data_IF_989013299114
#
_entry.id   IF_989013299114
#
_cell.length_a   1.000
_cell.length_b   1.000
_cell.length_c   1.000
_cell.angle_alpha   90.00
_cell.angle_beta   90.00
_cell.angle_gamma   90.00
#
_symmetry.space_group_name_H-M   'P 1'
#
loop_
_entity.id
_entity.type
_entity.pdbx_description
1 polymer ?
#
# COMPACT_ATOMS: atom_id res chain seq x y z
N UNK A 1 -15.13 -19.42 -0.78
CA UNK A 1 -14.04 -18.76 -1.47
C UNK A 1 -14.06 -19.92 -2.60
N UNK A 2 -14.50 -19.67 -3.51
CA UNK A 2 -14.22 -21.36 -4.64
C UNK A 2 -12.84 -21.47 -4.62
N UNK A 3 -12.48 -22.90 -4.33
CA UNK A 3 -11.46 -23.89 -4.76
C UNK A 3 -10.23 -22.79 -5.49
N UNK A 4 -10.68 -21.93 -6.48
CA UNK A 4 -9.40 -21.20 -7.37
C UNK A 4 -9.41 -19.94 -6.25
N UNK A 5 -9.87 -18.92 -5.47
CA UNK A 5 -9.15 -18.34 -4.91
C UNK A 5 -8.33 -18.53 -3.92
N UNK A 6 -8.17 -19.76 -3.15
CA UNK A 6 -7.06 -19.96 -2.88
C UNK A 6 -5.67 -20.60 -3.64
N UNK A 7 -5.79 -21.08 -5.01
CA UNK A 7 -5.00 -21.23 -5.56
C UNK A 7 -4.07 -20.27 -6.34
N UNK A 8 -4.87 -19.04 -6.16
CA UNK A 8 -4.47 -17.36 -6.67
C UNK A 8 -3.69 -16.67 -5.38
N UNK A 9 -3.77 -17.27 -4.15
CA UNK A 9 -2.84 -16.58 -3.04
C UNK A 9 -1.76 -17.62 -3.00
N UNK A 10 -1.52 -18.70 -3.52
CA UNK A 10 -0.45 -19.12 -3.52
C UNK A 10 0.98 -19.11 -3.46
N UNK A 11 0.81 -18.53 -4.73
CA UNK A 11 2.39 -17.77 -5.32
C UNK A 11 2.77 -16.63 -4.43
N UNK A 12 1.88 -15.55 -3.92
CA UNK A 12 2.56 -14.76 -2.84
C UNK A 12 2.71 -15.79 -1.78
N UNK A 13 2.20 -16.24 -1.02
CA UNK A 13 2.70 -17.79 0.21
C UNK A 13 3.94 -17.92 0.12
N UNK A 14 3.89 -18.67 -1.07
CA UNK A 14 5.33 -18.97 -1.76
C UNK A 14 6.67 -18.36 -1.53
N UNK A 15 6.47 -16.73 -1.83
CA UNK A 15 6.65 -15.64 -2.02
C UNK A 15 7.52 -15.40 -0.49
N UNK A 16 6.54 -15.14 -0.21
CA UNK A 16 6.73 -14.97 1.58
C UNK A 16 7.19 -16.10 2.13
N UNK A 17 7.13 -16.92 2.02
CA UNK A 17 7.99 -18.23 2.96
C UNK A 17 9.15 -18.76 1.91
N UNK A 18 9.31 -18.06 0.94
CA UNK A 18 10.73 -17.92 0.29
C UNK A 18 11.43 -16.59 1.04
N UNK A 19 10.94 -15.25 1.25
CA UNK A 19 11.37 -14.56 1.75
C UNK A 19 11.70 -15.00 3.52
N UNK A 20 11.09 -15.54 4.01
CA UNK A 20 11.60 -16.68 5.33
C UNK A 20 12.40 -17.45 5.58
N UNK A 21 12.77 -18.00 4.55
CA UNK A 21 13.86 -19.45 4.26
C UNK A 21 14.86 -18.15 3.80
N UNK A 22 15.26 -17.41 3.00
CA UNK A 22 15.73 -16.78 3.10
C UNK A 22 16.78 -16.05 4.00
N UNK A 23 15.67 -15.74 4.84
CA UNK A 23 16.67 -14.90 5.90
C UNK A 23 17.39 -16.00 6.63
N UNK A 24 16.37 -17.21 7.36
CA UNK A 24 16.86 -18.34 7.68
C UNK A 24 17.76 -18.78 7.67
N UNK A 25 18.43 -19.23 6.46
CA UNK A 25 19.65 -19.42 5.47
C UNK A 25 21.01 -18.31 5.63
N UNK A 26 20.44 -16.95 6.15
CA UNK A 26 21.32 -15.85 6.43
C UNK A 26 21.89 -15.31 5.32
N UNK A 27 20.64 -15.50 3.57
CA UNK A 27 21.20 -14.60 2.59
C UNK A 27 20.46 -13.36 2.87
N UNK A 28 19.60 -13.32 3.77
CA UNK A 28 19.03 -12.01 3.84
C UNK A 28 18.77 -11.62 5.09
N UNK A 29 19.48 -10.38 5.43
CA UNK A 29 19.53 -10.11 6.97
C UNK A 29 18.78 -8.85 7.25
N UNK A 30 18.75 -7.99 8.41
CA UNK A 30 17.44 -7.02 8.40
C UNK A 30 17.98 -6.18 7.32
N UNK A 31 19.26 -5.67 6.82
CA UNK A 31 19.64 -4.75 6.32
C UNK A 31 19.36 -4.47 4.79
N UNK A 32 19.03 -6.93 4.19
CA UNK A 32 18.89 -6.73 3.14
C UNK A 32 17.82 -6.99 2.91
N UNK A 33 16.74 -7.27 3.83
CA UNK A 33 15.00 -6.96 3.68
C UNK A 33 14.67 -5.10 3.62
N UNK A 34 15.92 -4.20 3.71
CA UNK A 34 15.63 -2.98 3.72
C UNK A 34 15.86 -2.77 2.51
N UNK A 35 17.04 -3.20 1.84
CA UNK A 35 17.60 -3.03 0.46
C UNK A 35 16.01 -2.95 -0.47
N UNK A 36 16.04 -4.81 -0.25
CA UNK A 36 14.62 -5.50 -0.87
C UNK A 36 13.14 -4.27 -1.32
N UNK A 37 12.89 -3.74 0.11
CA UNK A 37 11.54 -2.83 0.10
C UNK A 37 12.21 -1.13 -0.37
N UNK A 38 13.54 -0.89 -0.34
CA UNK A 38 14.16 0.52 -0.90
C UNK A 38 13.89 0.34 -2.36
N UNK A 39 14.45 -0.91 -3.03
CA UNK A 39 14.65 -1.30 -4.15
C UNK A 39 13.25 -1.00 -4.56
N UNK A 40 12.14 -2.18 -4.09
CA UNK A 40 10.90 -1.78 -4.45
C UNK A 40 10.02 -0.45 -4.96
N UNK A 41 10.18 -0.04 -3.78
CA UNK A 41 9.32 1.55 -3.43
C UNK A 41 10.05 2.63 -4.51
N UNK A 42 11.27 2.26 -4.64
CA UNK A 42 11.99 3.70 -5.56
C UNK A 42 12.17 3.11 -6.61
N UNK A 43 12.00 1.58 -7.37
CA UNK A 43 12.21 1.06 -8.77
C UNK A 43 10.65 0.41 -9.15
N UNK A 44 10.80 -1.05 -8.08
CA UNK A 44 9.46 -1.86 -8.92
C UNK A 44 8.07 -1.34 -8.84
N UNK A 45 7.61 -0.68 -8.00
CA UNK A 45 6.57 0.10 -7.50
C UNK A 45 5.96 1.19 -8.46
N UNK A 46 7.19 2.23 -8.83
CA UNK A 46 7.11 2.88 -9.40
C UNK A 46 6.73 2.98 -11.56
N UNK A 47 7.68 1.56 -11.52
CA UNK A 47 7.32 1.03 -12.80
C UNK A 47 6.27 0.44 -12.76
N UNK A 48 5.76 -0.55 -11.98
CA UNK A 48 4.74 -1.31 -11.86
C UNK A 48 3.47 -0.37 -11.90
N UNK A 49 3.33 0.56 -11.45
CA UNK A 49 2.27 1.80 -11.23
C UNK A 49 2.10 2.57 -12.67
N UNK A 50 3.34 3.00 -13.19
CA UNK A 50 3.44 3.67 -14.50
C UNK A 50 2.56 2.78 -15.80
N UNK A 51 3.79 1.80 -15.01
CA UNK A 51 3.39 0.51 -16.58
C UNK A 51 1.15 0.35 -16.65
N UNK A 52 1.08 0.24 -15.45
CA UNK A 52 -0.57 0.03 -15.22
C UNK A 52 -1.59 1.20 -15.69
N UNK A 53 -1.50 2.21 -15.16
CA UNK A 53 -1.84 3.46 -15.64
C UNK A 53 -1.89 3.60 -17.17
N UNK A 54 -0.40 3.35 -17.74
CA UNK A 54 -0.16 3.83 -18.95
C UNK A 54 -0.79 3.21 -19.74
N UNK A 55 -0.92 1.47 -20.00
CA UNK A 55 -1.64 0.44 -20.69
C UNK A 55 -3.35 0.85 -20.42
N UNK A 56 -3.55 1.07 -18.93
CA UNK A 56 -4.79 1.23 -19.23
C UNK A 56 -6.16 2.49 -19.57
N UNK A 57 -7.00 2.22 -19.71
CA UNK A 57 -7.86 2.92 -20.26
C UNK A 57 -8.43 3.96 -19.16
N UNK A 58 -8.20 5.76 -18.98
CA UNK A 58 -8.39 5.92 -18.16
C UNK A 58 -10.02 6.19 -18.15
N UNK A 59 -10.66 5.66 -17.25
CA UNK A 59 -12.12 6.03 -17.43
C UNK A 59 -12.53 7.02 -16.22
N UNK A 60 -13.74 7.72 -16.13
CA UNK A 60 -13.97 8.69 -15.28
C UNK A 60 -14.14 8.19 -13.50
N UNK A 61 -14.09 6.89 -13.87
CA UNK A 61 -14.16 6.39 -12.14
C UNK A 61 -12.90 6.24 -11.85
N UNK A 62 -11.93 5.86 -12.88
CA UNK A 62 -10.47 6.16 -12.00
C UNK A 62 -9.92 7.19 -11.53
N UNK A 63 -9.93 8.35 -12.31
CA UNK A 63 -10.32 10.04 -12.04
C UNK A 63 -10.91 10.15 -11.04
N UNK A 64 -12.10 9.42 -10.47
CA UNK A 64 -12.25 9.97 -8.89
C UNK A 64 -11.55 9.41 -7.90
N UNK A 65 -10.86 8.33 -7.88
CA UNK A 65 -10.10 7.54 -7.10
C UNK A 65 -9.13 8.37 -6.08
N UNK A 66 -8.35 9.43 -6.72
CA UNK A 66 -7.37 10.63 -5.75
C UNK A 66 -8.42 11.12 -5.50
N UNK A 67 -9.45 11.55 -5.96
CA UNK A 67 -10.34 12.18 -4.74
C UNK A 67 -11.12 12.09 -3.52
N UNK A 68 -11.61 10.33 -3.97
CA UNK A 68 -11.48 9.31 -3.11
C UNK A 68 -10.43 9.15 -2.06
N UNK A 69 -9.49 9.15 -2.36
CA UNK A 69 -7.69 9.21 -1.23
C UNK A 69 -7.60 9.72 -0.45
N UNK A 70 -8.10 11.30 -0.97
CA UNK A 70 -8.53 12.69 -0.06
C UNK A 70 -9.66 12.48 0.99
N UNK A 71 -10.62 12.19 0.80
CA UNK A 71 -12.09 12.12 1.22
C UNK A 71 -12.05 10.94 2.17
N UNK A 72 -11.84 9.66 1.86
CA UNK A 72 -12.08 8.81 2.89
C UNK A 72 -11.38 8.82 3.97
N UNK A 73 -9.91 9.07 3.91
CA UNK A 73 -9.44 9.31 5.36
C UNK A 73 -9.79 10.46 6.15
N UNK A 74 -10.10 11.77 5.15
CA UNK A 74 -10.47 13.00 6.16
C UNK A 74 -11.95 12.58 6.47
N UNK A 75 -13.05 12.07 6.03
CA UNK A 75 -13.96 11.72 6.88
C UNK A 75 -13.61 11.05 7.97
N UNK A 76 -12.64 9.95 8.15
CA UNK A 76 -12.33 8.64 8.99
C UNK A 76 -11.95 9.90 10.28
N UNK A 77 -10.54 10.62 9.74
CA UNK A 77 -10.51 11.47 10.92
C UNK A 77 -11.52 12.14 11.41
N UNK A 78 -12.38 12.79 10.89
CA UNK A 78 -13.79 13.57 11.17
C UNK A 78 -14.99 12.83 12.15
N UNK A 79 -14.79 11.15 11.20
CA UNK A 79 -15.60 10.37 12.62
C UNK A 79 -14.90 10.29 14.14
N UNK A 80 -13.60 10.00 13.84
CA UNK A 80 -12.78 9.71 14.95
C UNK A 80 -13.00 10.74 15.76
N UNK A 81 -12.50 12.30 15.54
CA UNK A 81 -12.94 13.67 16.02
C UNK A 81 -14.29 13.39 17.16
N UNK A 82 -14.94 13.28 16.08
CA UNK A 82 -16.46 12.97 16.75
C UNK A 82 -16.54 12.06 17.33
N UNK A 83 -16.21 11.09 17.62
CA UNK A 83 -16.47 9.55 18.66
C UNK A 83 -15.64 9.52 19.73
N UNK A 84 -14.00 10.12 19.72
CA UNK A 84 -13.56 10.31 20.91
C UNK A 84 -13.42 11.87 21.78
N UNK A 85 -14.74 12.48 21.93
CA UNK A 85 -14.79 13.49 23.07
C UNK A 85 -14.10 13.27 24.77
N UNK A 86 -14.02 11.99 24.79
CA UNK A 86 -13.23 11.02 26.35
C UNK A 86 -11.90 11.67 25.93
N UNK A 87 -11.64 11.96 24.99
CA UNK A 87 -10.07 11.92 24.79
C UNK A 87 -9.56 13.15 24.40
N UNK A 88 -10.35 14.57 24.76
CA UNK A 88 -10.43 16.00 24.58
C UNK A 88 -9.28 16.08 25.31
N UNK A 89 -9.09 15.57 26.54
CA UNK A 89 -7.99 16.14 27.47
C UNK A 89 -6.95 15.48 27.19
N UNK A 90 -6.39 14.16 25.92
CA UNK A 90 -5.80 13.82 25.44
C UNK A 90 -4.97 13.95 24.21
N UNK A 91 -4.94 15.35 24.09
CA UNK A 91 -5.02 15.88 22.58
C UNK A 91 -3.98 14.74 21.85
N UNK A 92 -2.67 14.61 22.66
CA UNK A 92 -1.52 13.61 21.27
C UNK A 92 -2.42 12.60 20.87
N UNK A 93 -3.03 11.82 21.95
CA UNK A 93 -3.58 10.46 21.97
C UNK A 93 -4.30 10.51 20.85
N UNK A 94 -5.27 11.34 20.44
CA UNK A 94 -6.29 11.72 19.25
C UNK A 94 -5.73 12.12 18.29
N UNK A 95 -4.25 13.54 18.40
CA UNK A 95 -3.72 13.72 16.75
C UNK A 95 -3.07 12.28 16.36
N UNK A 96 -2.46 11.03 17.39
CA UNK A 96 -2.12 9.99 16.30
C UNK A 96 -3.12 9.34 15.42
N UNK A 97 -4.30 9.36 16.60
CA UNK A 97 -5.35 8.29 15.80
C UNK A 97 -5.74 8.80 14.49
N UNK A 98 -5.62 9.93 14.58
CA UNK A 98 -6.50 10.88 12.80
C UNK A 98 -5.03 10.69 11.91
N UNK A 99 -3.84 10.98 12.14
CA UNK A 99 -2.66 10.62 11.22
C UNK A 99 -2.88 9.42 11.22
N UNK A 100 -3.16 8.44 12.08
CA UNK A 100 -3.20 7.00 11.54
C UNK A 100 -4.49 6.20 10.66
N UNK A 101 -5.11 7.37 10.20
CA UNK A 101 -6.56 7.23 9.22
C UNK A 101 -5.66 7.17 7.80
N UNK A 102 -4.34 7.33 7.16
CA UNK A 102 -3.86 7.15 6.51
C UNK A 102 -3.35 5.74 5.99
N UNK A 103 -3.65 5.90 4.68
CA UNK A 103 -3.63 3.68 4.11
C UNK A 103 -2.26 3.77 4.24
N UNK A 104 -1.12 3.39 4.13
CA UNK A 104 0.06 3.14 4.07
C UNK A 104 -0.08 2.55 2.32
N UNK A 105 -0.64 2.93 1.28
CA UNK A 105 -0.54 1.68 0.04
C UNK A 105 0.82 0.92 0.09
N UNK A 106 1.81 1.18 0.04
CA UNK A 106 2.95 0.43 -0.20
C UNK A 106 3.01 -1.16 -0.47
N UNK A 107 2.20 -1.52 1.39
CA UNK A 107 2.22 -3.18 1.12
C UNK A 107 0.87 -3.37 0.73
N UNK A 108 0.14 -3.02 -0.02
CA UNK A 108 -1.18 -3.44 -0.26
C UNK A 108 -0.81 -3.55 -2.21
N UNK A 109 0.06 -3.00 -2.73
CA UNK A 109 0.34 -2.90 -3.86
C UNK A 109 0.51 -3.97 -4.78
N UNK A 110 1.56 -5.05 -3.90
CA UNK A 110 1.16 -6.20 -4.19
C UNK A 110 0.32 -7.53 -4.33
N UNK A 111 -0.85 -7.36 -2.84
CA UNK A 111 -2.03 -7.89 -2.87
C UNK A 111 -3.15 -7.46 -4.45
N UNK A 112 -2.93 -5.99 -4.21
CA UNK A 112 -4.11 -5.72 -5.81
C UNK A 112 -3.59 -6.51 -6.97
N UNK A 113 -2.05 -6.21 -7.48
CA UNK A 113 -1.69 -6.80 -8.12
C UNK A 113 -1.93 -8.33 -8.53
N UNK A 114 -2.10 -8.64 -7.72
CA UNK A 114 -2.37 -10.15 -7.49
C UNK A 114 -4.25 -10.43 -8.00
N UNK A 115 -4.44 -10.30 -6.79
CA UNK A 115 -5.98 -10.32 -6.76
C UNK A 115 -7.03 -9.55 -8.00
N UNK A 116 -6.28 -8.47 -8.25
CA UNK A 116 -6.82 -7.36 -9.48
C UNK A 116 -6.25 -7.12 -10.64
N UNK A 117 -5.03 -7.40 -10.75
CA UNK A 117 -4.09 -7.79 -11.99
C UNK A 117 -3.76 -6.25 -12.19
N UNK A 118 -3.32 -5.77 -12.93
CA UNK A 118 -2.75 -4.32 -13.51
C UNK A 118 -3.79 -3.44 -13.13
N UNK A 119 -5.09 -3.26 -13.99
CA UNK A 119 -6.01 -2.55 -13.42
C UNK A 119 -6.12 -1.97 -11.94
N UNK A 120 -6.39 -3.40 -10.92
CA UNK A 120 -6.48 -2.69 -9.76
C UNK A 120 -5.41 -2.58 -9.11
N UNK A 121 -4.37 -2.70 -9.70
CA UNK A 121 -2.77 -1.95 -9.21
C UNK A 121 -2.97 -0.41 -9.53
N UNK A 122 -3.27 -0.29 -10.68
CA UNK A 122 -3.85 1.45 -11.57
C UNK A 122 -5.16 1.86 -10.53
N UNK A 123 -5.68 1.34 -10.18
CA UNK A 123 -6.49 1.73 -8.95
C UNK A 123 -6.20 2.49 -7.78
N UNK A 124 -5.56 1.25 -6.89
CA UNK A 124 -4.98 1.41 -5.32
C UNK A 124 -3.92 2.45 -6.14
N UNK A 125 -3.09 2.80 -7.01
CA UNK A 125 -2.36 3.67 -7.32
C UNK A 125 -2.68 5.38 -7.43
N UNK A 126 -3.82 5.49 -8.05
CA UNK A 126 -4.85 6.01 -8.64
C UNK A 126 -5.18 6.83 -6.97
N UNK A 127 -5.95 6.03 -6.51
CA UNK A 127 -6.24 6.33 -4.61
C UNK A 127 -5.30 6.80 -3.69
N UNK A 128 -4.01 5.97 -3.76
CA UNK A 128 -2.88 6.43 -3.12
C UNK A 128 -1.97 7.67 -3.40
N UNK A 129 -2.32 8.32 -4.62
CA UNK A 129 -2.12 9.36 -5.62
C UNK A 129 -2.98 10.33 -4.02
N UNK A 130 -4.17 10.59 -4.16
CA UNK A 130 -4.70 11.15 -3.26
C UNK A 130 -4.71 11.00 -1.81
N UNK A 131 -4.42 10.03 -1.67
CA UNK A 131 -4.19 10.04 0.28
C UNK A 131 -2.53 10.54 0.22
N UNK A 132 -1.77 10.48 -0.19
CA UNK A 132 -0.29 11.11 -0.68
C UNK A 132 -0.69 12.43 -0.03
N UNK A 133 -1.73 12.75 -0.76
CA UNK A 133 -1.96 14.81 -0.57
C UNK A 133 -2.71 14.83 0.55
N UNK A 134 -3.76 13.82 0.89
CA UNK A 134 -4.05 13.80 2.72
C UNK A 134 -2.76 13.96 3.52
N UNK A 135 -2.07 13.22 3.09
CA UNK A 135 -0.88 12.97 4.65
C UNK A 135 -0.19 14.18 4.37
N UNK A 136 0.36 14.85 3.07
CA UNK A 136 1.02 15.76 3.13
C UNK A 136 0.01 17.31 3.58
N UNK A 137 -1.03 17.08 3.71
CA UNK A 137 -2.00 18.23 4.56
C UNK A 137 -1.85 18.36 5.59
N UNK A 138 -3.88 17.63 5.42
CA UNK A 138 -4.81 17.28 6.35
C UNK A 138 -3.91 16.50 8.13
N UNK A 139 -3.24 15.18 7.57
CA UNK A 139 -2.48 14.63 8.38
C UNK A 139 -1.50 15.62 9.17
N UNK A 140 -1.09 16.17 8.65
CA UNK A 140 0.12 17.57 8.85
C UNK A 140 -0.18 18.40 9.85
N UNK A 141 -1.21 19.23 9.52
CA UNK A 141 -2.21 19.86 10.29
C UNK A 141 -2.63 19.26 11.67
N UNK A 142 -2.91 18.12 11.47
CA UNK A 142 -3.57 17.49 12.69
C UNK A 142 -2.97 16.82 13.57
N UNK A 143 -1.31 16.20 12.94
CA UNK A 143 -0.51 16.40 14.11
C UNK A 143 0.09 17.53 14.81
N UNK A 144 0.35 18.90 14.03
CA UNK A 144 0.61 19.77 14.87
C UNK A 144 -0.29 20.42 16.05
N UNK A 145 -1.54 20.36 15.29
CA UNK A 145 -2.68 20.92 16.06
C UNK A 145 -2.87 20.05 17.35
N UNK A 146 -2.35 19.22 17.65
CA UNK A 146 -2.31 17.76 18.73
C UNK A 146 -1.40 16.91 19.20
N UNK A 147 -0.35 17.32 18.72
CA UNK A 147 0.58 17.03 18.48
C UNK A 147 2.23 17.44 20.15
N UNK A 148 2.73 16.53 21.01
CA UNK A 148 3.35 17.47 22.08
C UNK A 148 4.60 17.82 21.54
N UNK A 149 5.44 17.94 20.56
CA UNK A 149 6.43 18.69 19.98
C UNK A 149 5.63 19.60 18.86
N UNK A 150 5.57 20.90 18.75
CA UNK A 150 5.04 22.10 18.29
C UNK A 150 6.59 22.28 17.62
N UNK A 151 6.89 21.35 16.78
CA UNK A 151 8.13 21.67 15.94
C UNK A 151 7.21 22.80 14.84
N UNK A 152 7.74 24.58 14.49
CA UNK A 152 6.97 25.53 13.25
C UNK A 152 6.63 24.52 12.03
N UNK A 153 4.98 24.58 12.01
CA UNK A 153 4.35 24.21 10.62
C UNK A 153 5.50 24.42 9.22
N UNK A 154 6.07 23.19 8.71
CA UNK A 154 7.03 23.21 7.41
C UNK A 154 5.93 22.40 6.63
N UNK A 155 4.75 23.09 6.32
CA UNK A 155 4.37 22.43 4.97
C UNK A 155 4.78 22.41 4.00
N UNK A 156 5.98 23.26 3.46
CA UNK A 156 6.83 23.28 2.26
C UNK A 156 7.16 22.14 2.30
N UNK A 157 8.24 21.60 3.31
CA UNK A 157 9.13 20.38 3.56
C UNK A 157 8.40 18.78 3.34
N UNK A 158 7.32 19.08 3.52
CA UNK A 158 6.21 17.83 3.79
C UNK A 158 5.81 17.54 2.27
N UNK A 159 5.09 19.02 1.56
CA UNK A 159 4.19 18.57 0.16
C UNK A 159 5.80 18.45 -0.60
N UNK A 160 7.07 19.14 -0.44
CA UNK A 160 8.42 18.61 -1.11
C UNK A 160 8.35 16.97 -0.97
N UNK A 161 8.30 16.31 0.14
CA UNK A 161 8.39 15.02 0.41
C UNK A 161 7.37 14.14 -0.95
N UNK A 162 6.24 14.75 -0.64
CA UNK A 162 5.04 14.19 -1.57
C UNK A 162 5.21 14.29 -2.81
N UNK A 163 5.53 15.25 -3.26
CA UNK A 163 6.01 16.00 -4.67
C UNK A 163 7.35 14.98 -5.12
N UNK A 164 8.06 15.08 -4.46
CA UNK A 164 9.07 13.97 -4.54
C UNK A 164 9.15 12.85 -4.44
N UNK A 165 7.82 12.33 -4.02
CA UNK A 165 7.71 10.82 -4.07
C UNK A 165 7.97 9.96 -5.69
N UNK A 166 8.97 8.82 -5.59
CA UNK A 166 8.43 8.55 -7.24
C UNK A 166 7.31 7.44 -7.43
N UNK A 167 6.25 6.97 -6.38
CA UNK A 167 5.33 6.61 -7.14
C UNK A 167 4.33 7.71 -7.64
N UNK A 168 4.15 9.52 -7.00
CA UNK A 168 3.86 10.39 -7.58
C UNK A 168 3.99 10.41 -8.92
N UNK A 169 5.25 10.59 -8.96
CA UNK A 169 6.08 10.61 -10.27
C UNK A 169 5.66 9.97 -11.47
N UNK A 170 5.46 8.46 -11.44
CA UNK A 170 4.96 7.35 -11.88
C UNK A 170 3.58 7.35 -12.29
N UNK A 171 2.77 7.75 -11.08
CA UNK A 171 1.22 7.59 -11.55
C UNK A 171 0.94 9.27 -12.67
N UNK A 172 1.40 10.12 -12.10
CA UNK A 172 1.59 11.78 -13.05
C UNK A 172 1.62 10.80 -15.16
N UNK A 173 2.90 10.38 -15.07
CA UNK A 173 3.52 10.35 -16.03
C UNK A 173 2.65 9.19 -16.70
N UNK A 174 2.08 8.60 -16.14
CA UNK A 174 1.22 7.31 -16.96
C UNK A 174 0.13 7.59 -16.86
N UNK A 175 -0.64 8.55 -16.39
CA UNK A 175 -1.90 9.14 -16.50
C UNK A 175 -1.50 10.25 -18.14
N UNK A 176 -0.62 10.86 -17.79
CA UNK A 176 -0.19 11.85 -18.78
C UNK A 176 0.37 10.95 -20.33
N UNK A 177 0.99 9.28 -20.57
CA UNK A 177 0.85 8.80 -21.86
C UNK A 177 -0.28 8.17 -21.46
N UNK A 178 -1.36 8.00 -20.87
CA UNK A 178 -2.33 7.10 -21.06
C UNK A 178 -3.59 8.20 -22.13
N UNK A 179 -3.43 9.50 -21.24
CA UNK A 179 -4.38 10.31 -21.78
C UNK A 179 -4.25 11.21 -23.15
N UNK A 180 -2.57 11.09 -23.35
CA UNK A 180 -2.39 11.31 -24.89
C UNK A 180 -2.29 9.87 -25.73
N UNK A 181 -2.84 9.16 -25.16
CA UNK A 181 -2.60 7.55 -25.82
C UNK A 181 -1.04 7.55 -26.53
N UNK A 182 -0.63 7.59 -26.08
CA UNK A 182 0.57 7.20 -26.39
C UNK A 182 1.03 5.85 -26.31
N UNK A 183 1.14 4.83 -27.48
CA UNK A 183 1.18 3.62 -27.48
C UNK A 183 2.92 3.41 -26.85
N UNK A 184 2.81 2.75 -25.55
CA UNK A 184 4.24 2.20 -25.27
C UNK A 184 4.96 1.28 -26.17
N UNK A 185 5.82 0.88 -26.95
CA UNK A 185 6.06 -0.15 -28.32
C UNK A 185 7.27 -0.41 -27.90
N UNK A 186 7.85 -1.78 -28.48
CA UNK A 186 9.27 -1.70 -28.78
C UNK A 186 10.29 -2.09 -26.95
N UNK A 187 11.23 -1.85 -27.03
CA UNK A 187 12.14 -1.92 -26.37
C UNK A 187 12.37 -1.39 -24.64
N UNK A 188 11.67 -0.19 -24.67
CA UNK A 188 11.15 0.46 -23.60
C UNK A 188 10.12 -0.25 -22.87
N UNK A 189 8.92 -0.48 -23.03
CA UNK A 189 7.53 -1.16 -22.79
C UNK A 189 8.64 -2.66 -22.16
N UNK A 190 9.59 -3.38 -22.90
CA UNK A 190 9.77 -4.19 -22.70
C UNK A 190 10.45 -4.27 -21.09
N UNK A 191 11.64 -3.53 -21.26
CA UNK A 191 12.20 -2.83 -19.88
C UNK A 191 11.38 -2.73 -18.92
N UNK A 192 10.35 -1.68 -19.07
CA UNK A 192 9.42 -1.49 -17.86
C UNK A 192 8.21 -2.04 -17.37
N UNK A 193 7.99 -3.19 -18.14
CA UNK A 193 7.26 -4.44 -17.86
C UNK A 193 7.70 -5.62 -17.36
N UNK A 194 8.99 -5.21 -17.19
CA UNK A 194 10.34 -6.52 -16.30
C UNK A 194 10.44 -5.55 -15.57
N UNK A 195 10.21 -4.90 -14.96
CA UNK A 195 10.56 -3.81 -13.89
C UNK A 195 9.42 -4.30 -12.98
N UNK A 196 7.90 -3.46 -13.57
CA UNK A 196 7.07 -3.85 -13.35
C UNK A 196 6.69 -5.38 -12.75
N UNK A 197 7.11 -6.30 -13.43
CA UNK A 197 6.96 -8.21 -12.82
C UNK A 197 7.74 -8.40 -11.63
N UNK A 198 8.59 -7.36 -11.52
CA UNK A 198 9.88 -7.64 -10.25
C UNK A 198 9.05 -7.36 -8.98
N UNK A 199 8.12 -6.61 -9.45
CA UNK A 199 7.39 -5.61 -7.66
C UNK A 199 7.08 -6.82 -7.28
N UNK A 200 5.94 -7.42 -7.34
CA UNK A 200 5.54 -8.60 -6.68
C UNK A 200 6.50 -9.82 -6.14
N UNK A 201 7.28 -10.31 -6.18
CA UNK A 201 8.29 -11.35 -6.03
C UNK A 201 9.29 -10.44 -5.08
N UNK A 202 9.68 -8.93 -5.47
CA UNK A 202 10.71 -8.06 -4.43
C UNK A 202 10.06 -7.88 -3.00
N UNK A 203 8.42 -7.70 -3.08
CA UNK A 203 7.79 -6.46 -1.75
C UNK A 203 7.40 -8.29 -1.20
N UNK A 204 7.07 -9.45 -1.83
CA UNK A 204 6.08 -10.38 -0.82
C UNK A 204 7.74 -10.96 -0.52
N UNK A 205 8.70 -11.33 -0.81
CA UNK A 205 10.09 -11.45 -0.29
C UNK A 205 10.54 -10.61 0.89
N UNK A 206 10.28 -9.68 0.89
CA UNK A 206 10.54 -8.46 1.66
C UNK A 206 9.61 -8.71 2.94
N UNK A 207 8.54 -8.55 2.71
CA UNK A 207 7.80 -9.21 3.71
C UNK A 207 7.93 -10.03 4.36
N UNK A 208 8.35 -11.53 3.88
CA UNK A 208 8.75 -12.94 3.99
C UNK A 208 10.04 -12.23 5.52
N UNK A 209 10.94 -11.73 4.84
CA UNK A 209 12.24 -11.66 5.67
C UNK A 209 11.69 -10.19 6.75
N UNK A 210 11.18 -9.59 6.79
CA UNK A 210 10.62 -9.42 8.35
C UNK A 210 10.03 -10.02 9.23
N UNK A 211 8.93 -11.15 8.67
CA UNK A 211 8.09 -11.65 9.51
C UNK A 211 9.18 -12.91 10.42
N UNK A 212 9.35 -12.71 11.70
CA UNK A 212 10.11 -12.67 12.86
C UNK A 212 9.07 -14.01 13.05
N UNK A 213 8.75 -15.10 13.28
CA UNK A 213 8.37 -16.01 13.91
C UNK A 213 8.59 -15.69 15.61
N UNK A 214 8.01 -15.56 16.27
CA UNK A 214 8.46 -15.74 17.79
C UNK A 214 7.75 -17.47 18.17
N UNK A 215 8.53 -17.97 18.46
CA UNK A 215 8.14 -19.34 18.54
C UNK A 215 7.20 -19.47 19.63
N UNK A 216 7.06 -18.11 20.81
CA UNK A 216 6.22 -18.73 22.30
C UNK A 216 4.25 -19.05 21.33
N UNK A 217 4.03 -18.57 20.31
CA UNK A 217 2.28 -18.82 19.95
C UNK A 217 2.01 -19.03 18.83
N UNK A 218 3.12 -19.95 18.79
CA UNK A 218 2.99 -21.09 16.82
C UNK A 218 1.42 -21.19 16.76
N UNK A 219 1.56 -22.28 17.76
CA UNK A 219 0.20 -22.78 17.80
C UNK A 219 -1.02 -22.27 18.22
N UNK A 220 -0.99 -20.81 19.02
CA UNK A 220 -2.16 -20.39 19.15
C UNK A 220 -2.10 -19.40 17.84
N UNK A 221 -1.36 -18.69 16.87
CA UNK A 221 -1.22 -17.92 15.97
C UNK A 221 -2.11 -18.92 14.55
N UNK A 222 -1.54 -20.33 14.50
CA UNK A 222 -2.53 -21.40 13.81
C UNK A 222 -3.84 -21.56 14.16
N UNK A 223 -3.82 -21.98 15.25
CA UNK A 223 -5.12 -22.37 15.80
C UNK A 223 -6.38 -20.78 15.51
N UNK A 224 -5.88 -19.41 15.57
CA UNK A 224 -6.04 -18.00 15.19
C UNK A 224 -6.61 -17.81 14.01
N UNK A 225 -5.60 -18.50 12.91
CA UNK A 225 -5.57 -17.84 11.62
C UNK A 225 -6.71 -19.32 11.18
N UNK A 226 -6.61 -20.04 11.66
CA UNK A 226 -7.81 -21.18 11.29
C UNK A 226 -8.87 -21.44 11.73
N UNK A 227 -9.59 -20.62 12.96
CA UNK A 227 -10.36 -20.42 13.54
C UNK A 227 -11.37 -19.36 12.92
N UNK A 228 -10.08 -18.37 12.02
CA UNK A 228 -10.79 -16.98 11.08
C UNK A 228 -10.69 -17.24 9.82
N UNK A 229 -10.02 -18.15 9.49
CA UNK A 229 -10.78 -18.65 8.18
C UNK A 229 -12.01 -19.54 8.05
N UNK A 230 -12.37 -20.77 9.42
CA UNK A 230 -13.59 -21.15 9.25
C UNK A 230 -14.72 -20.00 9.03
N UNK A 231 -14.17 -19.21 10.57
CA UNK A 231 -15.44 -18.25 10.44
C UNK A 231 -15.74 -17.42 9.17
N UNK A 232 -14.42 -16.96 8.84
CA UNK A 232 -14.96 -16.12 7.94
C UNK A 232 -15.50 -16.91 6.55
N UNK A 233 -14.97 -18.13 6.54
CA UNK A 233 -16.23 -19.06 5.33
C UNK A 233 -17.28 -19.13 5.89
N UNK A 234 -17.63 -19.46 6.57
CA UNK A 234 -19.06 -19.97 7.42
C UNK A 234 -20.25 -18.62 7.55
N UNK A 235 -19.49 -17.84 7.66
CA UNK A 235 -20.12 -16.26 7.92
C UNK A 235 -20.17 -15.78 6.11
N UNK A 236 -19.63 -16.21 5.13
CA UNK A 236 -19.88 -16.14 3.47
C UNK A 236 -20.32 -16.64 3.07
N UNK A 237 -20.79 -18.36 3.50
CA UNK A 237 -22.14 -18.86 3.15
C UNK A 237 -22.99 -18.73 3.59
N UNK A 238 -23.28 -18.32 4.69
CA UNK A 238 -24.93 -17.24 5.09
C UNK A 238 -24.97 -16.02 4.57
N UNK A 239 -23.98 -15.15 4.36
CA UNK A 239 -24.84 -13.89 3.85
C UNK A 239 -24.46 -13.77 1.97
N UNK A 240 -25.09 -15.06 1.51
CA UNK A 240 -25.09 -15.24 -0.18
C UNK A 240 -25.73 -14.21 -1.01
#
# INVERSE_FOLDING_TARGET
MSLAGILDVTPILMLIALGVILRLTGLINQQGALVLTRLAYHVTIPAAIFYSIAQSRLTSSMMMLPVLGVVVPLMLAGVVYLTTPRLADQPELRGVLMVGMVVLGVFAFPFFQLFFGPEGLARVAMYDVGNAVYAGTAAIWFSQRFGSRSRGFDGGRAWRKVIASPIMWAAALGVTVSALRIELGGPLQDFISRLAAANTPLAMMAVGAFLRPRAAHGPLVAQFVVTRMVFGVLLGWGAG
#
